data_IF_056057069166
#
_entry.id   IF_056057069166
#
_cell.length_a   1.000
_cell.length_b   1.000
_cell.length_c   1.000
_cell.angle_alpha   90.00
_cell.angle_beta   90.00
_cell.angle_gamma   90.00
#
_symmetry.space_group_name_H-M   'P 1'
#
loop_
_entity.id
_entity.type
_entity.pdbx_description
1 polymer ?
#
# COMPACT_ATOMS: atom_id res chain seq x y z
N UNK A 1 5.29 -23.64 22.61
CA UNK A 1 6.22 -23.13 21.27
C UNK A 1 6.65 -21.85 21.99
N UNK A 2 8.28 -21.33 21.40
CA UNK A 2 8.91 -20.03 21.83
C UNK A 2 8.17 -18.67 21.74
N UNK A 3 7.74 -18.45 20.81
CA UNK A 3 6.62 -17.78 20.79
C UNK A 3 5.62 -17.04 21.79
N UNK A 4 4.72 -17.75 22.53
CA UNK A 4 4.18 -17.92 23.49
C UNK A 4 5.18 -17.77 25.13
N UNK A 5 6.13 -18.13 25.01
CA UNK A 5 6.91 -18.33 26.35
C UNK A 5 7.72 -17.01 26.33
N UNK A 6 7.96 -16.71 25.16
CA UNK A 6 8.82 -15.22 25.08
C UNK A 6 7.97 -14.08 25.70
N UNK A 7 6.82 -14.34 24.75
CA UNK A 7 5.29 -13.29 25.55
C UNK A 7 5.26 -13.21 26.82
N UNK A 8 4.96 -14.28 27.20
CA UNK A 8 4.74 -14.40 29.21
C UNK A 8 6.29 -14.64 29.78
N UNK A 9 7.54 -14.40 29.37
CA UNK A 9 8.44 -14.24 29.74
C UNK A 9 8.70 -12.45 30.18
N UNK A 10 8.35 -12.13 29.02
CA UNK A 10 8.36 -10.62 29.16
C UNK A 10 6.98 -9.56 29.32
N UNK A 11 5.84 -10.41 29.68
CA UNK A 11 4.68 -9.46 29.96
C UNK A 11 4.26 -8.50 28.26
N UNK A 12 4.65 -9.50 26.80
CA UNK A 12 4.09 -8.73 25.98
C UNK A 12 2.81 -8.98 25.34
N UNK A 13 1.50 -8.64 25.86
CA UNK A 13 0.42 -8.17 25.25
C UNK A 13 0.03 -8.38 23.50
N UNK A 14 -1.27 -9.19 23.03
CA UNK A 14 -1.37 -8.65 21.66
C UNK A 14 -1.26 -7.22 21.35
N UNK A 15 -1.78 -6.62 21.79
CA UNK A 15 -1.68 -5.27 21.25
C UNK A 15 -0.23 -4.68 21.09
N UNK A 16 0.97 -5.61 21.87
CA UNK A 16 2.23 -4.99 21.67
C UNK A 16 3.05 -5.72 20.04
N UNK A 17 2.35 -6.66 19.82
CA UNK A 17 2.85 -7.51 18.97
C UNK A 17 2.30 -7.28 17.38
N UNK A 18 3.16 -6.55 16.29
CA UNK A 18 2.90 -6.06 15.37
C UNK A 18 3.72 -6.75 13.86
N UNK A 19 2.15 -7.07 13.25
CA UNK A 19 3.12 -7.52 11.40
C UNK A 19 3.30 -6.29 10.97
N UNK A 20 4.64 -5.17 10.65
CA UNK A 20 4.75 -4.53 9.49
C UNK A 20 4.64 -4.42 8.20
N UNK A 21 4.03 -4.34 7.24
CA UNK A 21 4.32 -4.32 5.48
C UNK A 21 4.65 -3.30 4.98
N UNK A 22 4.64 -3.26 4.22
CA UNK A 22 5.38 -1.89 2.92
C UNK A 22 4.34 -2.82 1.76
N UNK A 23 3.69 -1.68 1.19
CA UNK A 23 3.00 -1.93 -0.13
C UNK A 23 2.59 -0.65 -0.99
N UNK A 24 3.38 -0.86 -2.17
CA UNK A 24 3.57 0.63 -3.34
C UNK A 24 2.77 0.77 -4.06
N UNK A 25 2.18 2.09 -4.37
CA UNK A 25 0.64 2.12 -5.30
C UNK A 25 1.11 3.38 -6.24
N UNK A 26 0.61 2.71 -7.57
CA UNK A 26 0.93 3.86 -8.55
C UNK A 26 -0.02 5.03 -8.53
N UNK A 27 -0.01 6.30 -9.00
CA UNK A 27 -0.71 7.16 -9.02
C UNK A 27 -0.92 7.65 -10.52
N UNK A 28 -1.95 7.70 -11.12
CA UNK A 28 -2.11 7.83 -13.18
C UNK A 28 -2.29 6.53 -13.56
N UNK A 29 -2.06 5.42 -12.89
CA UNK A 29 -2.44 4.32 -13.99
C UNK A 29 -3.94 4.24 -14.47
N UNK A 30 -3.67 4.09 -15.63
CA UNK A 30 -5.15 3.92 -16.11
C UNK A 30 -6.44 2.45 -16.15
N UNK A 31 -6.60 2.30 -15.43
CA UNK A 31 -7.43 1.63 -15.41
C UNK A 31 -8.99 0.88 -16.59
N UNK A 32 -9.05 -0.14 -17.22
CA UNK A 32 -10.06 -0.71 -17.24
C UNK A 32 -11.32 -0.29 -16.89
N UNK A 33 -11.49 0.82 -16.15
CA UNK A 33 -13.45 0.81 -15.89
C UNK A 33 -14.24 0.60 -17.12
N UNK A 34 -14.93 -0.90 -16.43
CA UNK A 34 -16.33 -0.98 -17.59
C UNK A 34 -17.28 -0.09 -17.78
N UNK A 35 -17.24 0.82 -18.95
CA UNK A 35 -17.52 2.07 -19.21
C UNK A 35 -19.16 1.27 -20.16
N UNK A 36 -20.05 1.65 -19.30
CA UNK A 36 -21.15 0.93 -20.13
C UNK A 36 -21.94 2.36 -21.38
N UNK A 37 -20.63 2.92 -22.37
CA UNK A 37 -21.38 3.73 -23.47
C UNK A 37 -21.97 3.04 -24.13
N UNK A 38 -23.14 3.38 -24.79
CA UNK A 38 -24.34 3.45 -25.75
C UNK A 38 -23.90 2.63 -27.07
N UNK A 39 -24.99 1.31 -27.32
CA UNK A 39 -24.93 0.82 -28.62
C UNK A 39 -23.85 0.72 -29.62
N UNK A 40 -22.97 1.32 -30.20
CA UNK A 40 -22.43 1.54 -31.07
C UNK A 40 -20.67 1.43 -30.94
N UNK A 41 -20.00 0.80 -30.13
CA UNK A 41 -18.39 0.79 -30.12
C UNK A 41 -18.10 -0.76 -30.76
N UNK A 42 -17.82 -0.77 -32.05
CA UNK A 42 -17.35 -1.76 -33.05
C UNK A 42 -15.76 -1.90 -32.28
N UNK A 43 -14.50 -1.78 -31.32
CA UNK A 43 -13.94 -2.12 -30.71
C UNK A 43 -13.47 -1.65 -29.72
N UNK A 44 -12.64 -2.89 -28.97
CA UNK A 44 -11.81 -2.41 -27.40
C UNK A 44 -10.71 -1.08 -27.25
N UNK A 45 -11.33 -0.68 -26.46
CA UNK A 45 -10.27 0.76 -26.53
C UNK A 45 -9.48 0.73 -26.19
N UNK A 46 -7.89 0.53 -26.68
CA UNK A 46 -6.66 0.53 -26.16
C UNK A 46 -6.44 1.43 -25.31
N UNK A 47 -6.02 0.63 -24.13
CA UNK A 47 -5.71 1.61 -22.49
C UNK A 47 -3.93 1.97 -22.87
N UNK A 48 -3.45 3.18 -23.76
CA UNK A 48 -2.90 3.83 -23.50
C UNK A 48 -2.30 3.99 -21.69
N UNK A 49 -0.93 3.61 -21.67
CA UNK A 49 -0.70 4.26 -20.53
C UNK A 49 0.28 5.22 -20.13
N UNK A 50 -0.04 6.52 -19.43
CA UNK A 50 0.45 7.62 -19.57
C UNK A 50 2.19 7.29 -18.91
N UNK A 51 3.10 8.02 -19.50
CA UNK A 51 4.47 7.77 -19.13
C UNK A 51 4.75 8.30 -17.81
N UNK A 52 4.02 9.22 -17.00
CA UNK A 52 4.64 9.64 -16.09
C UNK A 52 3.40 8.98 -14.73
N UNK A 53 4.32 8.02 -13.93
CA UNK A 53 3.46 7.52 -12.77
C UNK A 53 4.39 8.01 -11.96
N UNK A 54 3.99 8.48 -10.67
CA UNK A 54 4.11 8.37 -9.27
C UNK A 54 4.27 7.79 -8.20
N UNK A 55 4.61 6.91 -7.87
CA UNK A 55 4.53 6.04 -6.77
C UNK A 55 4.10 6.70 -5.27
N UNK A 56 3.39 5.91 -4.74
CA UNK A 56 3.38 6.35 -3.42
C UNK A 56 3.68 4.93 -2.37
N UNK A 57 4.39 4.82 -1.42
CA UNK A 57 4.33 3.91 -0.26
C UNK A 57 3.82 3.93 0.80
N UNK A 58 3.06 3.03 1.42
CA UNK A 58 2.02 2.68 2.30
C UNK A 58 2.96 1.93 3.31
N UNK A 59 3.68 2.10 4.60
CA UNK A 59 3.82 1.07 5.87
C UNK A 59 2.76 1.15 6.49
N UNK A 60 2.18 0.01 6.87
CA UNK A 60 1.01 -0.30 7.78
C UNK A 60 1.31 -1.42 8.56
N UNK A 61 0.68 -1.27 9.79
CA UNK A 61 0.84 -2.34 10.78
C UNK A 61 -0.47 -2.95 11.26
N UNK A 62 -0.57 -4.18 11.85
CA UNK A 62 -1.42 -5.03 12.27
C UNK A 62 -1.03 -5.72 13.48
N UNK A 63 -1.62 -5.07 14.86
CA UNK A 63 -1.74 -5.93 15.86
C UNK A 63 -1.83 -7.36 16.13
N UNK A 64 -1.59 -8.10 17.00
CA UNK A 64 -2.42 -9.28 16.68
C UNK A 64 -3.51 -9.66 17.72
N UNK A 65 -3.96 -8.45 18.25
CA UNK A 65 -4.87 -7.89 19.02
C UNK A 65 -6.16 -6.99 17.92
N UNK A 66 -5.59 -7.10 16.71
CA UNK A 66 -6.37 -6.70 15.23
C UNK A 66 -6.73 -5.23 15.02
N UNK A 67 -6.04 -4.94 15.80
CA UNK A 67 -6.00 -2.93 15.23
C UNK A 67 -4.86 -2.71 14.42
N UNK A 68 -5.21 -1.88 13.32
CA UNK A 68 -4.20 -1.27 12.65
C UNK A 68 -3.53 0.29 13.05
N UNK A 69 -2.24 0.45 13.24
CA UNK A 69 -1.58 1.77 13.18
C UNK A 69 -2.01 2.21 12.09
N UNK A 70 -1.74 3.80 12.61
CA UNK A 70 -1.67 4.78 11.52
C UNK A 70 -0.82 4.69 10.29
N UNK A 71 -1.39 4.85 9.29
CA UNK A 71 -0.15 4.62 8.10
C UNK A 71 0.66 5.44 8.02
N UNK A 72 2.29 5.15 7.56
CA UNK A 72 3.25 6.04 7.40
C UNK A 72 3.08 6.12 5.43
N UNK A 73 2.91 7.05 5.45
CA UNK A 73 3.18 7.58 3.65
C UNK A 73 4.23 8.13 3.17
N UNK A 74 4.84 7.61 2.21
CA UNK A 74 6.07 7.71 1.93
C UNK A 74 5.97 8.32 0.54
N UNK A 75 5.98 9.68 -0.25
CA UNK A 75 6.30 9.87 -1.49
C UNK A 75 7.33 9.94 -2.29
N UNK A 76 7.56 10.65 -3.72
CA UNK A 76 8.54 10.69 -3.99
C UNK A 76 9.92 11.75 -3.42
N UNK A 77 10.79 11.16 -2.95
CA UNK A 77 11.66 12.12 -2.37
C UNK A 77 12.13 13.35 -3.81
N UNK A 78 12.75 14.72 -3.68
CA UNK A 78 13.50 15.60 -4.16
C UNK A 78 14.91 15.99 -3.69
N UNK A 79 15.69 15.92 -4.22
CA UNK A 79 17.56 15.86 -3.92
C UNK A 79 17.50 17.61 -3.90
N UNK A 80 17.84 17.87 -2.19
CA UNK A 80 17.88 19.25 -2.08
C UNK A 80 19.28 19.34 -1.75
N UNK A 81 20.38 19.08 -2.11
CA UNK A 81 21.92 19.01 -1.68
C UNK A 81 22.40 19.56 -3.35
N UNK A 82 22.52 20.62 -3.44
CA UNK A 82 23.68 21.37 -3.89
C UNK A 82 24.95 20.72 -4.14
N UNK A 83 25.95 20.56 -5.22
CA UNK A 83 27.08 20.61 -5.04
C UNK A 83 28.37 21.46 -4.27
#
# INVERSE_FOLDING_TARGET
MLVEGTKAKYSIYNNNVHNFNKTSFSIGVALSLKVVTGLERRAWPELVQPGDREWVTVIQSICAAGYATLPFIIYKGRVHISA
#
